data_IF_397645720859
#
_entry.id   IF_397645720859
#
_cell.length_a   1.000
_cell.length_b   1.000
_cell.length_c   1.000
_cell.angle_alpha   90.00
_cell.angle_beta   90.00
_cell.angle_gamma   90.00
#
_symmetry.space_group_name_H-M   'P 1'
#
loop_
_entity.id
_entity.type
_entity.pdbx_description
1 polymer ?
#
# COMPACT_ATOMS: atom_id res chain seq x y z
N UNK A 1 9.16 10.08 -11.70
CA UNK A 1 8.98 10.05 -10.23
C UNK A 1 7.83 9.11 -9.77
N UNK A 2 6.73 8.93 -10.57
CA UNK A 2 5.82 8.07 -10.77
C UNK A 2 5.88 6.46 -10.43
N UNK A 3 6.89 6.02 -10.60
CA UNK A 3 7.17 4.18 -10.28
C UNK A 3 7.76 4.14 -9.08
N UNK A 4 8.35 5.06 -8.46
CA UNK A 4 8.91 4.81 -7.27
C UNK A 4 8.13 5.53 -5.62
N UNK A 5 7.10 6.57 -5.83
CA UNK A 5 6.15 6.77 -5.26
C UNK A 5 5.24 5.76 -5.00
N UNK A 6 4.80 4.97 -6.44
CA UNK A 6 3.76 3.88 -6.73
C UNK A 6 4.97 2.78 -5.41
N UNK A 7 5.94 2.07 -5.92
CA UNK A 7 6.96 1.43 -5.13
C UNK A 7 6.66 1.60 -3.20
N UNK A 8 6.88 2.96 -3.08
CA UNK A 8 6.61 3.43 -1.69
C UNK A 8 4.97 3.54 -1.21
N UNK A 9 4.23 3.54 -1.76
CA UNK A 9 3.14 3.71 -1.66
C UNK A 9 2.47 1.65 -1.25
N UNK A 10 3.07 0.87 -2.47
CA UNK A 10 2.75 -0.20 -2.27
C UNK A 10 3.34 -0.94 -1.21
N UNK A 11 4.58 -0.60 -1.14
CA UNK A 11 5.05 -1.44 0.16
C UNK A 11 4.77 -0.59 2.29
N UNK A 12 4.20 0.56 1.93
CA UNK A 12 3.88 1.00 3.15
C UNK A 12 2.17 0.26 3.50
N UNK A 13 1.64 0.83 2.40
CA UNK A 13 0.43 0.05 2.48
C UNK A 13 0.19 -1.22 2.81
N UNK A 14 0.98 -2.04 2.32
CA UNK A 14 1.10 -3.90 2.59
C UNK A 14 1.95 -4.08 3.85
N UNK A 15 2.76 -3.22 4.18
CA UNK A 15 3.45 -3.01 5.71
C UNK A 15 1.98 -2.71 6.79
N UNK A 16 1.55 -1.82 6.61
CA UNK A 16 0.31 -1.39 7.62
C UNK A 16 -0.45 -2.42 7.51
N UNK A 17 -0.71 -2.85 6.39
CA UNK A 17 -2.54 -4.22 6.27
C UNK A 17 -1.66 -5.35 6.92
N UNK A 18 -0.27 -5.58 7.06
CA UNK A 18 0.12 -6.53 7.58
C UNK A 18 -0.05 -6.95 9.34
N UNK A 19 0.42 -5.51 9.35
CA UNK A 19 0.63 -5.18 11.13
C UNK A 19 -0.75 -5.03 11.53
N UNK A 20 -1.98 -4.12 10.91
CA UNK A 20 -3.43 -4.44 10.87
C UNK A 20 -3.72 -5.66 10.88
N UNK A 21 -3.82 -6.47 9.85
CA UNK A 21 -3.82 -7.89 10.31
C UNK A 21 -3.77 -9.03 11.13
N UNK A 22 -2.12 -8.75 11.45
CA UNK A 22 -1.83 -9.78 11.96
C UNK A 22 -2.36 -10.00 13.56
N UNK A 23 -3.48 -9.08 13.97
CA UNK A 23 -3.67 -9.07 15.11
C UNK A 23 -4.79 -10.04 14.99
N UNK A 24 -5.40 -10.15 13.66
CA UNK A 24 -7.08 -11.38 13.26
C UNK A 24 -6.54 -12.50 12.68
N UNK A 25 -5.29 -12.44 12.85
CA UNK A 25 -4.68 -14.13 11.87
C UNK A 25 -3.87 -14.38 10.91
N UNK A 26 -3.09 -14.82 10.35
CA UNK A 26 -2.30 -15.53 9.14
C UNK A 26 -3.26 -15.06 8.20
N UNK A 27 -4.23 -15.55 7.76
CA UNK A 27 -5.29 -15.21 6.59
C UNK A 27 -5.65 -13.64 6.57
N UNK A 28 -6.35 -12.93 7.58
CA UNK A 28 -6.38 -12.02 7.88
C UNK A 28 -5.12 -10.59 7.20
N UNK A 29 -3.85 -11.11 7.73
CA UNK A 29 -2.90 -10.51 7.88
C UNK A 29 -2.51 -10.49 5.89
N UNK A 30 -2.88 -11.72 5.17
CA UNK A 30 -2.33 -11.68 3.96
C UNK A 30 -3.41 -11.31 3.38
N UNK A 31 -4.86 -11.19 3.67
CA UNK A 31 -5.88 -10.15 3.40
C UNK A 31 -5.32 -9.19 3.14
N UNK A 32 -5.04 -8.11 3.89
CA UNK A 32 -5.25 -7.05 4.73
C UNK A 32 -3.89 -6.53 3.85
N UNK A 33 -3.16 -7.34 3.65
CA UNK A 33 -1.53 -6.77 3.20
C UNK A 33 -2.06 -6.20 1.89
N UNK A 34 -2.28 -7.50 0.85
CA UNK A 34 -3.18 -7.59 -0.05
C UNK A 34 -3.64 -6.19 -0.69
N UNK A 35 -4.50 -6.05 0.13
CA UNK A 35 -5.36 -4.51 -0.45
C UNK A 35 -4.71 -3.22 0.81
N UNK A 36 -4.43 -3.75 1.48
CA UNK A 36 -3.36 -2.48 1.53
C UNK A 36 -2.22 -2.46 0.19
N UNK A 37 -1.79 -3.52 -0.31
CA UNK A 37 -0.79 -3.08 -1.65
C UNK A 37 -1.34 -2.39 -2.46
N UNK A 38 -2.60 -2.82 -2.82
CA UNK A 38 -3.40 -2.39 -4.25
C UNK A 38 -4.02 -0.82 -3.39
N UNK A 39 -4.23 -0.50 -2.39
CA UNK A 39 -4.70 1.05 -1.82
C UNK A 39 -3.04 1.71 -1.65
N UNK A 40 -2.45 1.25 -1.47
CA UNK A 40 -0.60 1.90 -2.03
C UNK A 40 -0.19 2.48 -3.06
N UNK A 41 -0.73 1.67 -4.19
CA UNK A 41 -0.51 1.71 -5.49
C UNK A 41 -1.32 3.01 -5.85
N UNK A 42 -2.62 3.13 -5.08
CA UNK A 42 -3.45 4.19 -6.02
C UNK A 42 -3.23 5.55 -5.13
N UNK A 43 -2.73 5.57 -4.12
CA UNK A 43 -2.19 6.47 -3.16
C UNK A 43 -1.11 6.80 -3.81
N UNK A 44 -0.24 6.19 -4.09
CA UNK A 44 1.34 6.48 -4.36
C UNK A 44 0.96 7.26 -5.95
N UNK A 45 0.19 6.63 -6.91
CA UNK A 45 -0.21 7.02 -8.14
C UNK A 45 -0.74 8.42 -8.46
N UNK A 46 -1.57 8.87 -7.40
CA UNK A 46 -2.66 9.59 -6.98
C UNK A 46 -1.50 11.17 -6.16
N UNK A 47 -0.40 10.56 -5.79
CA UNK A 47 0.62 11.65 -5.48
C UNK A 47 1.56 12.05 -6.08
N UNK A 48 1.73 10.33 -7.45
CA UNK A 48 2.82 11.13 -8.21
C UNK A 48 2.07 12.19 -9.43
N UNK A 49 0.64 11.91 -9.49
CA UNK A 49 -0.33 12.93 -10.69
C UNK A 49 0.32 14.53 -10.14
N UNK A 50 -0.19 14.51 -8.30
CA UNK A 50 -0.10 15.89 -7.84
C UNK A 50 1.74 16.64 -7.91
N UNK A 51 2.32 15.42 -7.89
CA UNK A 51 3.88 16.26 -8.05
C UNK A 51 4.44 16.48 -9.30
N UNK A 52 3.39 16.08 -10.18
CA UNK A 52 3.87 16.64 -12.05
C UNK A 52 3.34 17.32 -12.50
N UNK A 53 2.21 18.10 -11.95
CA UNK A 53 1.73 19.42 -11.84
C UNK A 53 2.25 20.30 -11.54
#
# INVERSE_FOLDING_TARGET
MTKLLIIVGMTAGGSLGWWLGERFGLLAAFIASGAGSIAGVYIGWLAAQKLSE
#
